data_IF_196138219575
#
_entry.id   IF_196138219575
#
_cell.length_a   1.000
_cell.length_b   1.000
_cell.length_c   1.000
_cell.angle_alpha   90.00
_cell.angle_beta   90.00
_cell.angle_gamma   90.00
#
_symmetry.space_group_name_H-M   'P 1'
#
loop_
_entity.id
_entity.type
_entity.pdbx_description
1 polymer ?
#
# COMPACT_ATOMS: atom_id res chain seq x y z
N UNK A 1 17.96 -42.57 16.42
CA UNK A 1 17.00 -42.21 16.73
C UNK A 1 15.56 -42.00 15.82
N UNK A 2 14.67 -43.23 15.77
CA UNK A 2 13.87 -43.25 14.73
C UNK A 2 12.36 -42.12 15.28
N UNK A 3 12.19 -40.96 14.70
CA UNK A 3 11.22 -39.53 14.58
C UNK A 3 10.17 -40.32 13.94
N UNK A 4 9.47 -40.94 14.57
CA UNK A 4 7.60 -41.62 13.99
C UNK A 4 7.08 -40.26 14.08
N UNK A 5 6.15 -39.62 12.88
CA UNK A 5 5.11 -38.97 12.38
C UNK A 5 4.12 -39.41 13.52
N UNK A 6 3.60 -37.89 14.54
CA UNK A 6 2.51 -38.43 15.33
C UNK A 6 1.27 -37.85 14.67
N UNK A 7 0.10 -37.81 15.30
CA UNK A 7 -1.47 -37.44 14.78
C UNK A 7 -1.17 -35.78 15.34
N UNK A 8 -1.62 -34.67 15.33
CA UNK A 8 -1.80 -33.57 15.70
C UNK A 8 -3.40 -33.56 16.62
N UNK A 9 -3.97 -34.35 16.50
CA UNK A 9 -5.25 -34.73 17.34
C UNK A 9 -5.35 -35.79 18.41
N UNK A 10 -5.09 -36.59 17.66
CA UNK A 10 -4.77 -37.90 18.90
C UNK A 10 -3.23 -38.75 19.52
N UNK A 11 -2.72 -37.85 19.34
CA UNK A 11 -0.99 -38.25 19.43
C UNK A 11 -0.39 -39.49 18.99
N UNK A 12 -1.20 -40.48 18.47
CA UNK A 12 -1.03 -41.37 18.04
C UNK A 12 -0.07 -41.59 16.72
N UNK A 13 1.26 -42.40 17.06
CA UNK A 13 1.76 -42.78 15.64
C UNK A 13 1.69 -43.25 14.39
N UNK A 14 2.11 -42.31 13.27
CA UNK A 14 1.33 -42.52 11.87
C UNK A 14 2.49 -44.01 11.46
N UNK A 15 1.59 -44.50 10.65
CA UNK A 15 2.35 -45.90 10.05
C UNK A 15 2.68 -45.12 8.80
N UNK A 16 4.13 -45.75 7.78
CA UNK A 16 4.44 -45.38 7.11
C UNK A 16 3.71 -45.53 5.68
N UNK A 17 3.06 -46.25 5.67
CA UNK A 17 1.66 -46.62 4.66
C UNK A 17 1.03 -45.73 4.80
N UNK A 18 0.51 -44.71 5.31
CA UNK A 18 -0.61 -43.62 5.60
C UNK A 18 -0.04 -42.48 5.58
N UNK A 19 1.20 -41.98 4.96
CA UNK A 19 2.37 -40.91 4.24
C UNK A 19 2.48 -40.78 3.44
N UNK A 20 2.16 -39.33 2.71
CA UNK A 20 2.15 -39.65 1.48
C UNK A 20 3.11 -38.28 1.07
N UNK A 21 4.29 -38.83 0.80
CA UNK A 21 5.54 -37.54 1.08
C UNK A 21 5.37 -37.06 0.20
N UNK A 22 4.88 -37.60 -1.18
CA UNK A 22 4.76 -36.43 -2.24
C UNK A 22 3.85 -35.02 -2.30
N UNK A 23 3.31 -35.34 -1.50
CA UNK A 23 2.19 -34.35 -1.31
C UNK A 23 2.05 -33.56 0.11
N UNK A 24 3.14 -34.36 1.07
CA UNK A 24 3.35 -33.96 2.74
C UNK A 24 1.89 -34.22 3.27
N UNK A 25 1.32 -34.88 3.01
CA UNK A 25 -0.05 -35.52 3.79
C UNK A 25 -0.05 -36.92 4.29
N UNK A 26 -0.26 -37.09 5.75
CA UNK A 26 -0.54 -38.00 6.47
C UNK A 26 -2.26 -37.95 6.67
N UNK A 27 -2.38 -39.48 6.81
CA UNK A 27 -3.75 -39.94 7.68
C UNK A 27 -3.72 -41.06 8.66
N UNK A 28 -4.44 -40.11 10.00
CA UNK A 28 -4.55 -40.87 11.21
C UNK A 28 -5.39 -41.86 10.83
N UNK A 29 -5.37 -43.30 11.12
CA UNK A 29 -6.19 -44.73 10.86
C UNK A 29 -6.62 -44.14 11.94
N UNK A 30 -6.44 -43.78 13.37
CA UNK A 30 -7.23 -43.85 14.84
C UNK A 30 -8.70 -43.24 14.50
N UNK A 31 -8.02 -42.11 14.28
CA UNK A 31 -9.42 -40.39 14.58
C UNK A 31 -9.73 -40.46 12.80
N UNK A 32 -9.30 -41.26 12.11
CA UNK A 32 -9.47 -40.41 10.61
C UNK A 32 -8.91 -38.71 10.03
N UNK A 33 -8.36 -38.20 11.36
CA UNK A 33 -7.48 -36.86 10.78
C UNK A 33 -6.47 -36.56 9.51
N UNK A 34 -6.96 -36.07 8.51
CA UNK A 34 -5.84 -35.91 7.26
C UNK A 34 -5.31 -34.50 7.80
N UNK A 35 -3.94 -34.05 7.90
CA UNK A 35 -3.16 -33.40 7.93
C UNK A 35 -2.24 -33.26 7.52
N UNK A 36 -1.34 -32.21 7.04
CA UNK A 36 -0.34 -31.55 5.77
C UNK A 36 0.66 -31.45 7.64
N UNK A 37 2.09 -32.07 7.21
CA UNK A 37 3.21 -32.56 8.12
C UNK A 37 4.52 -31.31 7.32
N UNK A 38 4.20 -30.69 6.73
CA UNK A 38 5.49 -30.41 5.73
C UNK A 38 6.09 -28.69 7.45
N UNK A 39 5.09 -28.29 8.16
CA UNK A 39 5.43 -27.43 9.18
C UNK A 39 5.87 -27.65 10.00
N UNK A 40 5.95 -29.27 10.69
CA UNK A 40 6.39 -30.24 11.45
C UNK A 40 7.86 -30.16 11.69
N UNK A 41 8.63 -30.42 10.24
CA UNK A 41 9.80 -30.77 9.56
C UNK A 41 10.68 -29.42 9.67
N UNK A 42 9.93 -28.70 9.20
CA UNK A 42 10.76 -27.38 9.14
C UNK A 42 11.84 -27.61 10.02
N UNK A 43 13.29 -28.15 9.46
CA UNK A 43 14.01 -27.29 10.10
C UNK A 43 14.64 -26.13 11.16
N UNK A 44 14.66 -26.23 12.22
CA UNK A 44 15.34 -25.31 13.26
C UNK A 44 16.66 -24.41 12.45
N UNK A 45 16.67 -23.71 11.97
CA UNK A 45 17.62 -23.39 10.98
C UNK A 45 17.59 -23.07 9.38
N UNK A 46 16.16 -23.68 8.87
CA UNK A 46 16.10 -22.75 7.94
C UNK A 46 15.13 -22.18 7.88
N UNK A 47 15.85 -20.25 7.39
CA UNK A 47 14.97 -19.50 7.19
C UNK A 47 14.14 -19.55 6.27
N UNK A 48 13.01 -19.21 6.07
CA UNK A 48 11.94 -19.42 5.14
C UNK A 48 12.47 -19.61 3.92
N UNK A 49 12.68 -20.76 3.14
CA UNK A 49 12.79 -20.16 1.63
C UNK A 49 11.96 -19.81 1.12
N UNK A 50 11.85 -18.63 0.76
CA UNK A 50 11.15 -17.61 -0.25
C UNK A 50 10.84 -18.45 -1.02
N UNK A 51 9.63 -18.98 -1.71
CA UNK A 51 9.51 -19.35 -3.13
C UNK A 51 9.26 -18.84 -4.16
N UNK A 52 10.26 -18.13 -4.89
CA UNK A 52 9.95 -17.29 -5.86
C UNK A 52 8.65 -17.20 -6.62
N UNK A 53 7.81 -16.34 -6.13
CA UNK A 53 5.99 -16.03 -6.68
C UNK A 53 6.02 -15.75 -8.43
N UNK A 54 5.80 -16.35 -9.09
CA UNK A 54 5.75 -16.34 -10.81
C UNK A 54 4.07 -14.96 -10.71
N UNK A 55 4.12 -14.21 -10.64
CA UNK A 55 3.29 -13.38 -10.71
C UNK A 55 2.74 -13.10 -12.61
N UNK A 56 1.29 -13.30 -12.74
CA UNK A 56 0.53 -12.59 -13.66
C UNK A 56 1.12 -10.92 -14.20
N UNK A 57 1.85 -10.76 -15.51
CA UNK A 57 1.77 -9.51 -15.71
C UNK A 57 0.74 -8.63 -15.49
N UNK A 58 0.59 -7.48 -14.89
CA UNK A 58 -0.03 -6.31 -14.72
C UNK A 58 -0.44 -5.26 -15.77
N UNK A 59 -1.10 -5.17 -16.79
CA UNK A 59 -1.23 -3.78 -17.50
C UNK A 59 -1.37 -2.64 -17.00
N UNK A 60 -0.43 -1.84 -17.60
CA UNK A 60 -0.48 -0.53 -17.22
C UNK A 60 -2.18 0.32 -16.51
N UNK A 61 -2.42 0.73 -14.82
CA UNK A 61 -3.47 0.67 -14.66
C UNK A 61 -3.81 2.49 -15.02
N UNK A 62 -5.27 2.50 -15.09
CA UNK A 62 -5.57 4.41 -15.67
C UNK A 62 -4.82 5.27 -14.72
N UNK A 63 -4.03 6.39 -14.82
CA UNK A 63 -3.93 7.42 -14.19
C UNK A 63 -2.26 7.28 -13.70
N UNK A 64 -1.26 5.73 -14.24
CA UNK A 64 0.10 5.50 -13.86
C UNK A 64 0.58 6.21 -15.37
N UNK A 65 1.32 6.38 -15.56
CA UNK A 65 2.49 7.00 -16.62
C UNK A 65 3.58 6.29 -16.50
N UNK A 66 4.39 5.48 -17.16
CA UNK A 66 5.49 4.72 -17.27
C UNK A 66 6.67 4.93 -18.62
N UNK A 67 7.86 5.22 -18.28
CA UNK A 67 8.58 4.93 -19.50
C UNK A 67 9.84 4.80 -19.00
N UNK A 68 10.66 4.13 -19.25
CA UNK A 68 12.27 3.20 -19.05
C UNK A 68 13.13 3.88 -20.38
N UNK A 69 14.12 4.32 -19.51
CA UNK A 69 15.56 4.49 -20.25
C UNK A 69 16.15 2.75 -19.93
N UNK A 70 17.56 3.10 -20.69
CA UNK A 70 18.53 2.24 -20.59
C UNK A 70 19.04 2.31 -18.71
N UNK A 71 19.11 3.51 -18.04
CA UNK A 71 19.80 3.41 -16.61
C UNK A 71 18.68 3.77 -15.78
N UNK A 72 17.50 4.31 -16.27
CA UNK A 72 16.51 4.80 -15.35
C UNK A 72 15.11 4.54 -15.73
N UNK A 73 13.93 3.95 -14.89
CA UNK A 73 13.21 4.35 -14.90
C UNK A 73 11.99 5.46 -14.41
N UNK A 74 11.36 5.85 -14.91
CA UNK A 74 10.37 7.20 -14.41
C UNK A 74 8.86 6.54 -14.45
N UNK A 75 8.20 6.41 -13.55
CA UNK A 75 6.81 6.01 -13.28
C UNK A 75 6.32 7.73 -12.77
N UNK A 76 5.10 7.93 -12.62
CA UNK A 76 4.14 9.19 -12.97
C UNK A 76 2.93 8.91 -12.46
N UNK A 77 2.44 8.76 -11.52
CA UNK A 77 0.90 8.85 -10.65
C UNK A 77 0.12 10.05 -10.39
N UNK A 78 -0.80 10.46 -10.79
CA UNK A 78 -1.61 11.36 -11.10
C UNK A 78 -2.53 11.49 -9.54
N UNK A 79 -2.85 12.37 -8.92
CA UNK A 79 -3.51 12.41 -7.76
C UNK A 79 -4.99 12.52 -8.59
N UNK A 80 -5.26 13.11 -9.13
CA UNK A 80 -6.63 13.05 -9.50
C UNK A 80 -7.85 12.59 -9.12
N UNK A 81 -7.69 10.74 -9.49
CA UNK A 81 -8.58 9.63 -8.70
C UNK A 81 -8.77 9.92 -7.21
N UNK A 82 -7.81 10.55 -6.63
CA UNK A 82 -8.40 10.49 -4.65
C UNK A 82 -9.70 11.83 -4.64
N UNK A 83 -9.81 12.74 -5.53
CA UNK A 83 -10.91 13.29 -5.15
C UNK A 83 -12.25 12.70 -4.67
N UNK A 84 -13.00 12.70 -3.58
CA UNK A 84 -13.99 11.84 -3.60
C UNK A 84 -15.39 13.20 -3.99
N UNK A 85 -16.40 12.92 -4.44
CA UNK A 85 -17.18 13.52 -5.08
C UNK A 85 -18.12 14.39 -4.11
N UNK A 86 -18.80 13.49 -2.83
CA UNK A 86 -18.91 14.31 -1.94
C UNK A 86 -18.45 15.21 -1.20
N UNK A 87 -17.31 15.33 -1.04
CA UNK A 87 -16.22 15.99 0.14
C UNK A 87 -15.99 17.55 -1.56
N UNK A 88 -16.03 17.17 -2.68
CA UNK A 88 -15.63 18.05 -3.39
C UNK A 88 -17.53 19.25 -3.82
N UNK A 89 -18.20 18.03 -3.77
CA UNK A 89 -19.91 19.16 -3.83
C UNK A 89 -19.95 20.01 -2.33
N UNK A 90 -19.32 19.21 -0.90
CA UNK A 90 -19.67 19.75 0.18
C UNK A 90 -18.49 20.69 0.60
N UNK A 91 -17.40 20.80 -0.13
CA UNK A 91 -16.32 22.30 -0.48
C UNK A 91 -17.15 22.82 -1.36
N UNK A 92 -18.09 23.23 -2.17
CA UNK A 92 -18.68 24.22 -3.22
C UNK A 92 -19.52 24.45 -2.54
N UNK A 93 -20.53 23.68 -1.93
CA UNK A 93 -21.75 23.99 -1.25
C UNK A 93 -21.32 24.85 -0.03
N UNK A 94 -20.64 24.46 0.47
CA UNK A 94 -20.33 25.20 1.93
C UNK A 94 -20.01 26.52 1.95
N UNK A 95 -18.63 26.75 0.77
CA UNK A 95 -18.06 28.18 -0.02
C UNK A 95 -19.06 28.68 -0.04
N UNK A 96 -20.10 28.30 -0.54
CA UNK A 96 -21.25 29.40 -1.29
C UNK A 96 -22.28 29.64 -0.16
N UNK A 97 -22.36 28.69 0.87
CA UNK A 97 -23.10 29.13 1.78
C UNK A 97 -22.94 30.13 2.77
N UNK A 98 -21.44 30.03 2.69
CA UNK A 98 -20.51 31.35 3.80
C UNK A 98 -20.77 32.63 2.95
N UNK A 99 -20.72 32.83 1.69
CA UNK A 99 -20.57 34.50 0.80
C UNK A 99 -21.69 35.34 1.51
N UNK A 100 -23.08 34.66 1.33
CA UNK A 100 -24.09 35.97 2.68
C UNK A 100 -23.64 36.74 3.89
N UNK A 101 -22.84 35.60 4.47
CA UNK A 101 -22.09 36.35 5.69
C UNK A 101 -20.94 36.91 5.36
N UNK A 102 -20.03 36.73 4.61
CA UNK A 102 -19.08 37.51 4.57
C UNK A 102 -19.80 38.40 3.83
N UNK A 103 -20.83 39.43 3.15
CA UNK A 103 -21.19 40.22 2.73
C UNK A 103 -22.08 40.64 4.06
N UNK A 104 -22.88 40.72 5.25
CA UNK A 104 -23.21 40.90 6.37
C UNK A 104 -22.06 41.62 7.06
N UNK A 105 -21.28 40.77 7.39
CA UNK A 105 -20.01 41.22 8.30
C UNK A 105 -18.98 42.51 7.22
N UNK A 106 -19.48 42.44 6.37
CA UNK A 106 -18.52 43.83 5.20
C UNK A 106 -19.64 45.42 5.67
N UNK A 107 -20.98 44.41 5.71
CA UNK A 107 -21.50 46.01 5.97
C UNK A 107 -22.13 46.39 7.20
N UNK A 108 -22.10 44.81 8.41
CA UNK A 108 -22.18 46.00 9.85
C UNK A 108 -20.56 46.18 10.42
N UNK A 109 -19.58 45.64 9.95
CA UNK A 109 -18.75 45.73 10.59
C UNK A 109 -18.33 44.82 11.87
N UNK A 110 -18.98 43.94 12.09
CA UNK A 110 -18.86 43.06 13.19
C UNK A 110 -17.81 41.59 13.33
N UNK A 111 -16.74 42.42 14.52
CA UNK A 111 -15.12 41.92 14.57
C UNK A 111 -15.60 40.24 15.48
N UNK A 112 -16.51 40.34 16.17
CA UNK A 112 -16.84 38.99 16.91
C UNK A 112 -17.05 37.98 15.90
N UNK A 113 -18.03 38.26 14.87
CA UNK A 113 -19.12 37.39 13.77
C UNK A 113 -17.57 37.25 12.81
N UNK A 114 -16.91 38.15 12.47
CA UNK A 114 -15.44 37.78 11.69
C UNK A 114 -14.92 36.63 12.64
N UNK A 115 -14.11 37.05 13.54
CA UNK A 115 -13.50 36.03 14.31
C UNK A 115 -14.32 34.40 13.78
N UNK A 116 -15.42 34.52 14.57
CA UNK A 116 -15.93 32.78 14.05
C UNK A 116 -15.82 32.84 12.82
N UNK A 117 -16.22 33.29 11.63
CA UNK A 117 -16.18 33.27 9.96
C UNK A 117 -14.62 32.96 9.54
N UNK A 118 -13.93 33.63 10.63
CA UNK A 118 -12.04 33.63 10.21
C UNK A 118 -12.05 31.66 9.96
N UNK A 119 -12.37 31.10 10.84
CA UNK A 119 -11.87 29.92 11.27
C UNK A 119 -12.99 29.03 10.11
N UNK A 120 -13.96 28.96 9.94
CA UNK A 120 -14.48 28.52 8.62
C UNK A 120 -14.29 28.94 7.03
N UNK A 121 -13.66 30.55 6.76
CA UNK A 121 -12.94 30.25 6.19
C UNK A 121 -11.73 29.69 5.65
N UNK A 122 -11.19 29.14 6.62
CA UNK A 122 -9.72 28.74 6.69
C UNK A 122 -9.92 27.26 6.25
N UNK A 123 -10.97 26.61 6.90
CA UNK A 123 -11.38 25.41 6.95
C UNK A 123 -11.92 24.96 5.11
N UNK A 124 -12.61 26.13 4.57
CA UNK A 124 -13.02 26.28 2.98
C UNK A 124 -11.93 26.43 2.64
N UNK A 125 -10.90 27.41 2.38
CA UNK A 125 -10.35 27.31 1.85
C UNK A 125 -8.90 26.45 1.71
N UNK A 126 -8.74 25.70 3.34
CA UNK A 126 -8.02 24.72 3.10
C UNK A 126 -8.50 23.21 1.82
N UNK A 127 -10.01 23.40 2.48
CA UNK A 127 -10.48 22.13 0.86
C UNK A 127 -10.56 22.35 -0.37
N UNK A 128 -10.56 24.05 -0.72
CA UNK A 128 -10.60 24.35 -2.04
C UNK A 128 -8.65 23.97 -2.49
N UNK A 129 -8.06 24.27 -1.73
CA UNK A 129 -6.51 24.21 -1.83
C UNK A 129 -6.04 22.63 -2.05
N UNK A 130 -7.05 22.19 -1.37
CA UNK A 130 -6.68 20.82 -1.15
C UNK A 130 -6.65 19.61 -2.62
N UNK A 131 -7.79 19.95 -3.13
CA UNK A 131 -8.85 19.74 -4.34
C UNK A 131 -8.03 20.11 -5.75
N UNK A 132 -7.61 21.49 -5.70
CA UNK A 132 -6.32 22.42 -6.56
C UNK A 132 -5.27 21.35 -6.41
N UNK A 133 -5.03 21.03 -5.49
CA UNK A 133 -3.81 19.77 -5.54
C UNK A 133 -3.89 18.72 -5.97
N UNK A 134 -4.96 17.79 -5.93
CA UNK A 134 -5.64 16.69 -6.14
C UNK A 134 -5.64 16.90 -7.41
N UNK A 135 -5.79 17.73 -8.03
CA UNK A 135 -5.89 17.52 -9.36
C UNK A 135 -5.17 18.27 -10.25
N UNK A 136 -4.64 18.70 -9.77
CA UNK A 136 -3.30 19.38 -10.22
C UNK A 136 -1.72 18.36 -10.41
N UNK A 137 -1.26 17.89 -8.67
CA UNK A 137 -0.13 16.86 -8.69
C UNK A 137 -0.02 15.74 -9.03
N UNK A 138 1.01 15.22 -9.05
CA UNK A 138 1.43 14.47 -9.80
C UNK A 138 2.84 13.75 -8.32
N UNK A 139 2.70 12.19 -8.56
CA UNK A 139 3.81 11.38 -7.51
C UNK A 139 4.63 11.31 -8.95
N UNK A 140 5.99 11.74 -8.62
CA UNK A 140 7.10 11.05 -9.56
C UNK A 140 7.80 10.68 -8.96
N UNK A 141 7.82 8.84 -9.64
CA UNK A 141 8.86 7.92 -9.13
C UNK A 141 10.29 8.14 -10.07
N UNK A 142 11.60 8.26 -10.06
CA UNK A 142 12.57 8.41 -10.57
C UNK A 142 13.36 6.95 -10.00
N UNK A 143 13.62 6.19 -10.57
CA UNK A 143 14.51 4.46 -10.06
C UNK A 143 15.72 4.04 -11.29
N UNK A 144 16.99 4.65 -10.08
CA UNK A 144 18.10 4.19 -10.84
C UNK A 144 18.48 3.12 -9.91
N UNK A 145 19.70 2.39 -10.76
CA UNK A 145 20.77 1.75 -9.75
C UNK A 145 20.73 1.77 -8.24
N UNK A 146 21.27 3.29 -7.85
CA UNK A 146 21.97 3.71 -7.11
C UNK A 146 20.74 4.34 -5.80
N UNK A 147 19.44 4.76 -6.61
CA UNK A 147 18.26 5.17 -5.32
C UNK A 147 17.05 5.38 -5.98
N UNK A 148 15.98 5.53 -5.35
CA UNK A 148 14.47 5.93 -5.98
C UNK A 148 14.52 7.16 -5.08
N UNK A 149 14.10 8.38 -6.20
CA UNK A 149 13.41 9.92 -5.54
C UNK A 149 12.29 9.70 -5.87
N UNK A 150 11.47 10.14 -4.92
CA UNK A 150 9.95 10.32 -5.12
C UNK A 150 9.28 11.59 -4.34
N UNK A 151 8.94 12.29 -5.81
CA UNK A 151 8.57 13.76 -5.56
C UNK A 151 7.02 13.97 -5.67
N UNK A 152 6.48 15.27 -4.95
CA UNK A 152 5.04 15.60 -5.30
C UNK A 152 5.00 17.42 -5.80
N UNK A 153 4.45 17.70 -6.72
CA UNK A 153 4.05 18.42 -7.15
C UNK A 153 3.12 18.64 -8.68
N UNK A 154 2.85 19.70 -8.66
CA UNK A 154 3.59 20.75 -8.60
C UNK A 154 3.34 21.80 -7.86
N UNK A 155 1.81 21.61 -7.21
CA UNK A 155 1.69 22.74 -5.88
C UNK A 155 2.31 21.73 -4.45
N UNK A 156 2.73 22.57 -3.85
CA UNK A 156 3.49 22.10 -2.23
C UNK A 156 2.48 22.07 -1.41
N UNK A 157 2.18 20.51 -1.18
CA UNK A 157 1.33 20.14 0.29
C UNK A 157 2.26 20.04 1.43
N UNK A 158 1.57 21.05 2.18
CA UNK A 158 2.20 21.30 3.27
C UNK A 158 2.75 19.06 4.45
N UNK A 159 3.84 18.72 4.61
CA UNK A 159 4.01 17.61 5.11
C UNK A 159 4.14 16.63 4.19
N UNK A 160 4.29 17.12 2.73
CA UNK A 160 4.75 15.95 1.81
C UNK A 160 6.10 16.68 1.36
N UNK A 161 7.20 15.66 1.62
CA UNK A 161 8.77 16.08 1.21
C UNK A 161 9.07 15.15 0.04
N UNK A 162 9.66 15.32 -0.93
CA UNK A 162 10.95 14.81 -1.71
C UNK A 162 11.64 13.64 -0.78
N UNK A 163 11.49 12.66 -0.65
CA UNK A 163 12.62 11.39 -0.18
C UNK A 163 12.96 10.65 -1.43
N UNK A 164 14.29 10.34 -0.80
CA UNK A 164 15.66 9.45 -1.42
C UNK A 164 15.82 8.35 -0.89
N UNK A 165 15.45 7.21 -1.48
CA UNK A 165 15.74 5.93 -0.56
C UNK A 165 17.08 4.91 -1.62
N UNK A 166 18.18 4.54 -1.14
CA UNK A 166 19.55 3.84 -1.81
C UNK A 166 18.39 2.81 -2.32
N UNK A 167 18.55 2.24 -3.57
CA UNK A 167 18.06 1.10 -4.11
C UNK A 167 19.29 0.16 -4.32
N UNK A 168 20.15 0.13 -3.80
CA UNK A 168 20.77 -0.88 -3.11
C UNK A 168 20.42 -1.47 -1.63
N UNK A 169 19.84 -0.65 -1.14
CA UNK A 169 19.62 -0.77 0.32
C UNK A 169 18.39 -1.71 0.22
N UNK A 170 17.19 -2.17 -0.57
CA UNK A 170 15.92 -2.02 -0.80
C UNK A 170 16.78 -3.79 -1.34
N UNK A 171 15.85 -4.76 0.10
CA UNK A 171 15.49 -6.44 -0.03
C UNK A 171 14.40 -6.63 -0.79
N UNK A 172 13.51 -5.98 -0.91
CA UNK A 172 12.02 -6.60 -1.34
C UNK A 172 11.00 -5.18 -1.09
N UNK A 173 10.13 -5.49 -2.51
CA UNK A 173 9.15 -4.55 -2.40
C UNK A 173 7.58 -5.61 -2.57
N UNK A 174 6.52 -5.18 -1.70
CA UNK A 174 5.33 -5.28 -1.36
C UNK A 174 4.07 -4.34 -1.27
N UNK A 175 3.03 -4.95 -1.93
CA UNK A 175 2.01 -4.08 -1.56
C UNK A 175 0.77 -4.78 -0.14
N UNK A 176 0.53 -4.00 0.42
CA UNK A 176 0.00 -3.90 1.71
C UNK A 176 -1.24 -3.30 1.34
N UNK A 177 -2.68 -4.15 1.98
CA UNK A 177 -3.61 -3.37 2.03
C UNK A 177 -3.93 -2.89 3.74
N UNK A 178 -4.61 -1.54 3.94
CA UNK A 178 -4.48 -0.91 4.92
C UNK A 178 -5.91 -0.26 5.44
N UNK A 179 -6.39 -0.18 6.45
CA UNK A 179 -7.58 0.40 6.84
C UNK A 179 -7.28 1.94 6.95
N UNK A 180 -8.00 2.61 5.51
CA UNK A 180 -7.96 4.03 5.78
C UNK A 180 -8.40 5.06 6.35
N UNK A 181 -10.08 4.19 6.93
CA UNK A 181 -10.62 5.00 7.96
C UNK A 181 -12.33 4.30 7.72
N UNK A 182 -12.84 4.84 8.69
CA UNK A 182 -14.45 4.18 8.60
C UNK A 182 -15.65 5.02 8.06
N UNK A 183 -16.36 4.65 7.33
CA UNK A 183 -17.35 5.43 7.45
C UNK A 183 -18.58 4.36 7.51
N UNK A 184 -19.67 4.90 8.58
CA UNK A 184 -20.47 4.16 9.01
C UNK A 184 -20.51 3.37 10.03
N UNK A 185 -18.98 3.31 10.14
CA UNK A 185 -18.80 2.09 10.71
C UNK A 185 -17.92 0.67 9.75
N UNK A 186 -18.01 0.85 8.83
CA UNK A 186 -17.68 0.37 7.24
C UNK A 186 -16.05 0.62 7.20
N UNK A 187 -15.44 -0.26 7.11
CA UNK A 187 -14.19 0.25 6.99
C UNK A 187 -13.89 0.09 5.35
N UNK A 188 -12.72 1.39 5.35
CA UNK A 188 -12.59 1.34 3.86
C UNK A 188 -10.69 1.58 3.68
N UNK A 189 -11.04 0.68 2.64
CA UNK A 189 -9.49 -0.29 2.21
C UNK A 189 -8.46 0.65 1.21
N UNK A 190 -7.45 1.18 1.44
CA UNK A 190 -6.31 1.62 0.44
C UNK A 190 -5.17 0.81 0.71
N UNK A 191 -4.56 1.10 -0.22
CA UNK A 191 -3.10 0.09 -0.34
C UNK A 191 -1.74 1.29 0.01
N UNK A 192 -0.87 0.68 0.03
CA UNK A 192 0.64 0.71 0.41
C UNK A 192 1.89 -0.17 -0.24
N UNK A 193 2.40 0.82 -1.45
CA UNK A 193 4.18 0.08 -1.66
C UNK A 193 4.47 0.07 -0.46
N UNK A 194 5.22 -0.80 0.10
CA UNK A 194 5.90 -0.86 0.83
C UNK A 194 7.34 -1.39 0.81
N UNK A 195 8.26 -1.26 1.23
CA UNK A 195 9.89 -2.03 1.24
C UNK A 195 10.18 -2.64 2.13
N UNK A 196 10.94 -3.53 2.30
CA UNK A 196 12.02 -3.87 2.98
C UNK A 196 13.48 -3.52 2.57
N UNK A 197 14.25 -2.85 3.83
CA UNK A 197 15.35 -2.95 3.64
C UNK A 197 16.31 -4.16 4.19
N UNK A 198 17.42 -3.89 3.70
CA UNK A 198 18.46 -4.98 3.77
C UNK A 198 18.85 -5.22 5.42
N UNK A 199 18.60 -3.86 6.23
CA UNK A 199 18.78 -3.77 7.70
C UNK A 199 17.41 -4.85 8.12
N UNK A 200 16.16 -5.18 7.16
CA UNK A 200 15.17 -5.74 8.26
C UNK A 200 14.24 -4.36 8.16
N UNK A 201 14.28 -3.01 8.06
CA UNK A 201 13.44 -2.36 8.74
C UNK A 201 12.29 -2.29 7.58
N UNK A 202 11.54 -1.97 7.41
CA UNK A 202 10.16 -2.05 6.71
C UNK A 202 9.69 -0.40 6.50
N UNK A 203 9.69 0.44 5.30
CA UNK A 203 9.53 1.65 4.92
C UNK A 203 8.69 1.42 4.10
N UNK A 204 7.56 3.07 3.86
CA UNK A 204 6.56 2.72 3.19
C UNK A 204 6.90 3.97 1.87
N UNK A 205 7.17 3.04 0.50
CA UNK A 205 7.09 3.95 -0.17
C UNK A 205 6.62 4.76 -1.05
N UNK A 206 4.87 4.37 -0.81
CA UNK A 206 4.07 5.45 -1.15
C UNK A 206 2.76 4.64 -1.04
N UNK A 207 1.59 5.70 -0.67
CA UNK A 207 0.35 5.72 0.54
C UNK A 207 -0.58 6.39 -0.48
N UNK A 208 -1.86 5.52 -0.57
CA UNK A 208 -3.53 6.21 -0.95
C UNK A 208 -3.45 5.94 -1.84
N UNK A 209 -2.75 4.72 -2.27
CA UNK A 209 -3.65 4.02 -3.61
C UNK A 209 -4.39 3.05 -3.54
N UNK A 210 -5.42 3.58 -4.46
CA UNK A 210 -7.01 3.70 -5.13
C UNK A 210 -7.16 1.87 -5.08
N UNK A 211 -6.45 1.13 -6.04
CA UNK A 211 -6.56 0.08 -6.50
C UNK A 211 -5.06 -0.77 -6.05
N UNK A 212 -5.59 -2.25 -6.03
CA UNK A 212 -4.64 -3.01 -5.90
C UNK A 212 -3.18 -3.13 -6.89
N UNK A 213 -4.32 -3.43 -8.32
CA UNK A 213 -3.39 -3.21 -8.93
C UNK A 213 -2.04 -1.99 -9.30
N UNK A 214 -2.71 -0.98 -8.98
CA UNK A 214 -1.85 0.59 -8.88
C UNK A 214 -0.62 0.26 -8.36
N UNK A 215 -0.56 -0.21 -6.97
CA UNK A 215 0.84 -0.69 -6.28
C UNK A 215 1.08 -1.61 -6.75
N UNK A 216 0.65 -3.24 -7.58
CA UNK A 216 1.42 -4.28 -8.15
C UNK A 216 2.54 -4.00 -9.37
N UNK A 217 1.63 -2.99 -9.96
CA UNK A 217 1.84 -2.86 -11.43
C UNK A 217 3.14 -1.65 -11.03
N UNK A 218 3.26 -1.01 -10.22
CA UNK A 218 4.30 -0.46 -9.73
C UNK A 218 5.57 -0.77 -9.17
N UNK A 219 5.40 -1.84 -8.17
CA UNK A 219 6.49 -3.14 -7.63
C UNK A 219 6.68 -3.68 -8.66
N UNK A 220 5.94 -4.41 -9.64
CA UNK A 220 6.65 -5.16 -10.86
C UNK A 220 7.51 -4.43 -11.54
N UNK A 221 6.88 -3.25 -11.85
CA UNK A 221 7.83 -2.35 -12.73
C UNK A 221 9.43 -1.83 -12.17
N UNK A 222 9.07 -1.44 -10.80
CA UNK A 222 10.81 -1.85 -10.23
C UNK A 222 11.29 -2.46 -10.14
N UNK A 223 10.83 -3.74 -9.21
CA UNK A 223 11.22 -5.40 -9.16
C UNK A 223 12.17 -5.45 -10.77
N UNK A 224 11.04 -5.32 -12.20
CA UNK A 224 11.72 -5.90 -13.34
C UNK A 224 13.50 -5.05 -13.60
N UNK A 225 12.87 -3.79 -13.27
CA UNK A 225 14.06 -2.75 -13.22
C UNK A 225 15.31 -3.32 -12.39
N UNK A 226 15.35 -3.11 -11.17
CA UNK A 226 15.95 -3.31 -10.42
C UNK A 226 17.21 -4.67 -10.19
N UNK A 227 16.04 -5.80 -10.79
CA UNK A 227 16.34 -7.24 -10.63
C UNK A 227 16.40 -7.54 -9.56
N UNK A 228 15.35 -7.13 -8.98
CA UNK A 228 14.64 -7.73 -7.42
C UNK A 228 14.16 -9.30 -7.64
N UNK A 229 14.63 -9.90 -6.81
CA UNK A 229 13.18 -10.60 -6.75
C UNK A 229 12.21 -11.24 -6.17
N UNK A 230 11.00 -11.41 -6.68
CA UNK A 230 9.77 -11.32 -6.06
C UNK A 230 9.22 -12.34 -4.76
N UNK A 231 9.19 -12.28 -3.42
CA UNK A 231 9.07 -13.18 -2.60
C UNK A 231 7.65 -13.12 -1.98
N UNK A 232 6.77 -14.01 -1.22
CA UNK A 232 5.91 -13.89 -0.33
C UNK A 232 6.03 -12.98 0.81
N UNK A 233 5.55 -11.65 0.87
CA UNK A 233 5.80 -11.43 2.37
C UNK A 233 4.40 -11.62 2.89
N UNK A 234 4.47 -11.25 4.33
CA UNK A 234 3.85 -11.46 5.57
C UNK A 234 2.58 -10.27 5.61
N UNK A 235 1.50 -10.43 4.99
CA UNK A 235 0.55 -9.29 4.71
C UNK A 235 0.34 -8.30 3.26
N UNK A 236 1.01 -9.35 2.41
CA UNK A 236 1.21 -8.72 1.12
C UNK A 236 -0.07 -9.21 0.20
N UNK A 237 -0.76 -8.19 -0.41
CA UNK A 237 -2.17 -8.87 -1.36
C UNK A 237 -1.45 -9.49 -2.75
N UNK A 238 -2.12 -10.82 -3.04
CA UNK A 238 -1.85 -11.81 -3.39
C UNK A 238 -1.91 -11.14 -5.44
#
# INVERSE_FOLDING_TARGET
>A
MNQTLRCPKCEQGIAPADINIHLLIAKCQACGNVFNFEQQYSAPGTALQQIPKERAEISMPPGIEGYQLMNELNLRLTWRNRIHGFLAFFTVAWNLFLIPFILMIMASGDLEMLLFLSLHLLVGGSLIYWHIACLLNKTTLQITPQYILIEHGPIPVPFMRTQQISATAIRQLYVEEYVAGHTNGNPFYRFALKIRLASGQREQLLKNLRNADEGLYVEQQIERFLKIEDMAERGEIA
#
